data_IF_296138042086
#
_entry.id   IF_296138042086
#
_cell.length_a   1.000
_cell.length_b   1.000
_cell.length_c   1.000
_cell.angle_alpha   90.00
_cell.angle_beta   90.00
_cell.angle_gamma   90.00
#
_symmetry.space_group_name_H-M   'P 1'
#
loop_
_entity.id
_entity.type
_entity.pdbx_description
1 polymer ?
#
# COMPACT_ATOMS: atom_id res chain seq x y z
N UNK A 1 -16.52 0.62 25.49
CA UNK A 1 -17.96 -0.19 25.15
C UNK A 1 -18.98 -0.04 26.16
N UNK A 2 -20.28 -0.14 25.15
CA UNK A 2 -21.96 0.05 26.26
C UNK A 2 -21.65 -1.72 26.49
N UNK A 3 -21.96 -1.61 27.61
CA UNK A 3 -22.27 -3.33 28.53
C UNK A 3 -23.00 -4.30 27.50
N UNK A 4 -23.60 -3.66 26.89
CA UNK A 4 -25.07 -3.99 25.52
C UNK A 4 -24.00 -4.94 24.17
N UNK A 5 -23.28 -4.33 24.17
CA UNK A 5 -22.16 -4.57 23.21
C UNK A 5 -21.01 -5.57 23.35
N UNK A 6 -20.70 -5.80 24.71
CA UNK A 6 -19.41 -6.49 25.17
C UNK A 6 -20.27 -8.31 25.25
N UNK A 7 -21.08 -8.17 25.27
CA UNK A 7 -22.20 -9.65 25.88
C UNK A 7 -22.75 -10.06 24.20
N UNK A 8 -22.91 -9.57 23.29
CA UNK A 8 -23.05 -9.79 21.77
C UNK A 8 -23.26 -8.70 20.99
N UNK A 9 -22.21 -8.95 20.09
CA UNK A 9 -21.99 -7.27 19.27
C UNK A 9 -23.09 -7.43 17.82
N UNK A 10 -23.40 -9.06 17.54
CA UNK A 10 -24.70 -9.09 16.70
C UNK A 10 -25.99 -8.48 17.11
N UNK A 11 -26.42 -8.61 18.38
CA UNK A 11 -27.70 -8.10 18.78
C UNK A 11 -28.26 -6.98 18.41
N UNK A 12 -29.05 -6.84 17.89
CA UNK A 12 -30.07 -5.80 17.71
C UNK A 12 -29.92 -4.63 17.89
N UNK A 13 -29.83 -4.81 19.52
CA UNK A 13 -29.70 -3.97 21.00
C UNK A 13 -28.55 -2.70 20.38
N UNK A 14 -27.44 -3.95 20.18
CA UNK A 14 -26.20 -3.09 20.10
C UNK A 14 -26.30 -2.47 18.38
N UNK A 15 -26.76 -2.63 17.09
CA UNK A 15 -26.84 -2.18 16.54
C UNK A 15 -27.52 -0.85 16.07
N UNK A 16 -28.45 -0.91 16.70
CA UNK A 16 -29.71 0.40 17.55
C UNK A 16 -28.79 1.72 17.88
N UNK A 17 -27.84 0.78 18.70
CA UNK A 17 -27.00 1.74 20.05
C UNK A 17 -25.60 2.64 19.02
N UNK A 18 -24.88 1.31 18.06
CA UNK A 18 -24.18 1.43 17.25
C UNK A 18 -24.41 3.11 16.42
N UNK A 19 -25.75 2.65 15.97
CA UNK A 19 -26.31 3.97 14.49
C UNK A 19 -26.71 5.23 15.76
N UNK A 20 -27.23 5.39 16.76
CA UNK A 20 -27.39 6.40 17.09
C UNK A 20 -26.29 7.00 17.58
N UNK A 21 -25.26 6.02 17.93
CA UNK A 21 -24.05 6.76 18.30
C UNK A 21 -23.37 7.45 16.80
N UNK A 22 -23.54 6.68 15.82
CA UNK A 22 -22.33 7.53 14.71
C UNK A 22 -23.32 8.67 14.38
N UNK A 23 -24.73 9.04 14.38
CA UNK A 23 -25.66 9.83 14.06
C UNK A 23 -25.02 10.84 14.94
N UNK A 24 -25.24 11.04 16.31
CA UNK A 24 -24.98 11.80 17.16
C UNK A 24 -23.30 12.19 17.20
N UNK A 25 -22.85 11.61 16.96
CA UNK A 25 -20.98 11.87 16.68
C UNK A 25 -20.84 12.86 15.42
N UNK A 26 -22.08 12.44 14.12
CA UNK A 26 -22.16 12.98 12.84
C UNK A 26 -22.35 14.66 12.97
N UNK A 27 -23.44 14.23 13.74
CA UNK A 27 -24.14 15.62 14.27
C UNK A 27 -23.19 16.68 15.22
N UNK A 28 -22.20 16.37 16.00
CA UNK A 28 -21.46 16.85 16.92
C UNK A 28 -20.47 17.26 16.23
N UNK A 29 -20.01 16.68 15.12
CA UNK A 29 -18.78 16.60 14.13
C UNK A 29 -19.05 17.92 13.49
N UNK A 30 -20.03 18.12 12.77
CA UNK A 30 -21.09 18.83 11.66
C UNK A 30 -20.79 20.31 12.44
N UNK A 31 -21.52 19.62 13.78
CA UNK A 31 -21.53 21.81 14.99
C UNK A 31 -19.85 22.30 15.04
N UNK A 32 -19.22 21.12 15.61
CA UNK A 32 -18.29 21.59 16.14
C UNK A 32 -16.39 21.64 15.29
N UNK A 33 -17.53 21.56 13.89
CA UNK A 33 -15.39 21.96 12.90
C UNK A 33 -15.49 23.62 12.89
N UNK A 34 -16.29 24.40 12.97
CA UNK A 34 -16.20 25.63 13.30
C UNK A 34 -15.30 26.15 14.82
N UNK A 35 -14.90 25.32 15.73
CA UNK A 35 -14.15 25.41 16.87
C UNK A 35 -13.42 24.96 17.06
N UNK A 36 -11.87 25.16 17.16
CA UNK A 36 -10.59 24.70 16.77
C UNK A 36 -10.10 24.52 18.15
N UNK A 37 -10.42 23.69 19.09
CA UNK A 37 -9.85 23.95 20.99
C UNK A 37 -10.20 22.33 21.38
N UNK A 38 -10.83 21.32 20.61
CA UNK A 38 -11.32 20.41 20.93
C UNK A 38 -10.08 19.26 21.71
N UNK A 39 -9.32 19.92 21.96
CA UNK A 39 -8.00 19.29 22.84
C UNK A 39 -7.87 18.99 24.14
N UNK A 40 -8.39 20.01 24.70
CA UNK A 40 -8.10 19.97 26.34
C UNK A 40 -9.03 19.53 27.20
N UNK A 41 -10.09 18.18 27.03
CA UNK A 41 -10.64 17.89 27.63
C UNK A 41 -10.12 17.01 28.48
N UNK A 42 -8.98 16.95 29.72
CA UNK A 42 -8.93 15.64 30.58
C UNK A 42 -9.71 15.00 31.20
N UNK A 43 -11.05 15.51 30.97
CA UNK A 43 -12.14 14.68 32.09
C UNK A 43 -12.11 12.99 31.68
N UNK A 44 -11.81 12.20 32.75
CA UNK A 44 -11.91 10.54 32.21
C UNK A 44 -13.30 10.34 32.31
N UNK A 45 -13.42 9.62 30.57
CA UNK A 45 -14.37 9.28 29.92
C UNK A 45 -14.66 8.12 30.36
N UNK A 46 -16.02 8.89 31.60
CA UNK A 46 -17.53 7.25 32.29
C UNK A 46 -17.78 7.14 30.88
N UNK A 47 -18.00 6.18 30.25
CA UNK A 47 -18.91 5.76 29.06
C UNK A 47 -20.18 6.33 30.19
N UNK A 48 -20.70 7.23 29.48
CA UNK A 48 -22.20 7.76 29.91
C UNK A 48 -23.54 7.34 29.20
N UNK A 49 -24.08 6.20 29.92
CA UNK A 49 -25.20 5.78 29.47
C UNK A 49 -26.17 6.80 28.27
N UNK A 50 -26.07 8.18 28.81
CA UNK A 50 -26.51 9.07 27.70
C UNK A 50 -25.85 9.91 26.41
N UNK A 51 -26.37 9.20 25.30
CA UNK A 51 -26.16 9.70 24.14
C UNK A 51 -25.35 11.02 24.19
N UNK A 52 -26.69 11.81 24.42
CA UNK A 52 -26.65 13.38 24.55
C UNK A 52 -25.43 13.61 25.00
N UNK A 53 -24.91 13.26 26.01
CA UNK A 53 -24.13 13.50 26.74
C UNK A 53 -22.18 13.54 26.36
N UNK A 54 -22.67 12.96 25.27
CA UNK A 54 -21.23 12.51 24.68
C UNK A 54 -20.34 13.99 24.41
N UNK A 55 -19.18 13.74 24.13
CA UNK A 55 -18.47 15.36 23.41
C UNK A 55 -17.65 14.73 21.88
N UNK A 56 -17.34 15.33 21.18
CA UNK A 56 -16.20 14.86 19.98
C UNK A 56 -15.24 14.33 20.19
N UNK A 57 -14.62 14.03 21.78
CA UNK A 57 -13.81 13.42 22.04
C UNK A 57 -13.95 12.07 22.59
N UNK A 58 -15.30 11.86 22.89
CA UNK A 58 -15.73 10.15 22.99
C UNK A 58 -15.79 9.61 21.76
N UNK A 59 -16.29 10.56 20.91
CA UNK A 59 -16.53 9.95 19.50
C UNK A 59 -15.09 9.79 18.47
N UNK A 60 -14.08 10.67 18.91
CA UNK A 60 -13.26 10.00 18.38
C UNK A 60 -12.47 8.85 18.95
N UNK A 61 -12.47 8.53 20.31
CA UNK A 61 -11.67 7.57 21.03
C UNK A 61 -12.82 6.27 20.54
N UNK A 62 -13.87 5.99 20.53
CA UNK A 62 -14.67 5.04 20.17
C UNK A 62 -14.31 4.96 18.83
N UNK A 63 -14.17 5.35 17.43
CA UNK A 63 -13.58 5.31 16.60
C UNK A 63 -12.40 4.33 16.67
N UNK A 64 -11.70 5.08 17.36
CA UNK A 64 -10.24 4.65 17.68
C UNK A 64 -10.21 3.14 18.03
N UNK A 65 -11.06 2.68 18.99
CA UNK A 65 -11.32 2.18 20.38
C UNK A 65 -12.15 0.21 19.57
N UNK A 66 -12.68 1.10 18.88
CA UNK A 66 -14.01 0.01 17.82
C UNK A 66 -13.22 -0.85 17.03
N UNK A 67 -12.43 -0.45 16.01
CA UNK A 67 -11.36 -1.71 15.24
C UNK A 67 -10.86 -2.27 16.18
N UNK A 68 -10.04 -2.14 17.34
CA UNK A 68 -9.36 -3.24 18.15
C UNK A 68 -10.76 -3.70 19.22
N UNK A 69 -11.42 -3.58 19.23
CA UNK A 69 -12.54 -4.72 20.03
C UNK A 69 -12.97 -5.58 18.73
N UNK A 70 -13.51 -4.93 17.77
CA UNK A 70 -14.40 -5.92 16.82
C UNK A 70 -12.91 -6.88 16.13
N UNK A 71 -11.34 -6.54 16.33
CA UNK A 71 -10.49 -6.99 15.70
C UNK A 71 -10.20 -7.94 16.73
N UNK A 72 -10.34 -7.97 18.00
CA UNK A 72 -10.29 -8.76 19.28
C UNK A 72 -11.27 -10.23 19.41
N UNK A 73 -12.25 -9.19 18.78
CA UNK A 73 -13.89 -10.69 18.78
C UNK A 73 -13.87 -11.72 17.98
N UNK A 74 -13.27 -10.42 16.62
CA UNK A 74 -12.71 -11.58 15.32
C UNK A 74 -12.08 -12.63 15.53
N UNK A 75 -11.60 -12.96 16.25
CA UNK A 75 -10.78 -14.10 16.24
C UNK A 75 -10.86 -15.09 16.63
N UNK A 76 -11.85 -15.33 16.61
CA UNK A 76 -13.04 -16.73 16.60
C UNK A 76 -13.36 -16.97 15.03
N UNK A 77 -12.17 -17.78 13.66
CA UNK A 77 -12.60 -18.05 12.55
C UNK A 77 -14.14 -18.34 12.48
N UNK A 78 -14.60 -17.75 12.52
CA UNK A 78 -15.92 -17.73 11.35
C UNK A 78 -15.93 -18.74 10.17
N UNK A 79 -17.25 -19.59 10.18
CA UNK A 79 -17.37 -20.49 9.09
C UNK A 79 -16.82 -19.83 7.83
N UNK A 80 -17.86 -18.39 7.81
CA UNK A 80 -17.64 -17.32 6.62
C UNK A 80 -16.26 -17.13 6.09
N UNK A 81 -15.44 -17.11 6.68
CA UNK A 81 -14.08 -16.49 6.01
C UNK A 81 -13.44 -17.64 4.99
N UNK A 82 -13.78 -19.00 5.66
CA UNK A 82 -13.39 -19.96 4.58
C UNK A 82 -14.03 -19.97 3.03
N UNK A 83 -16.03 -19.63 3.39
CA UNK A 83 -16.14 -19.23 2.24
C UNK A 83 -16.00 -18.20 1.22
N UNK A 84 -15.60 -17.36 1.83
CA UNK A 84 -15.24 -16.13 1.23
C UNK A 84 -14.03 -16.59 0.12
N UNK A 85 -12.50 -16.98 1.20
CA UNK A 85 -11.39 -17.56 0.59
C UNK A 85 -11.73 -18.49 -0.87
N UNK A 86 -12.63 -19.72 -0.56
CA UNK A 86 -13.35 -20.32 -1.69
C UNK A 86 -13.52 -19.38 -3.05
N UNK A 87 -14.26 -18.73 -2.54
CA UNK A 87 -14.89 -17.96 -3.71
C UNK A 87 -13.69 -17.21 -4.51
N UNK A 88 -12.62 -16.73 -3.67
CA UNK A 88 -11.82 -15.95 -4.03
C UNK A 88 -10.78 -16.84 -4.85
N UNK A 89 -10.78 -18.11 -4.94
CA UNK A 89 -10.00 -18.84 -5.61
C UNK A 89 -10.88 -19.54 -6.86
N UNK A 90 -11.72 -19.67 -6.73
CA UNK A 90 -12.81 -20.09 -7.94
C UNK A 90 -13.31 -18.85 -9.09
N UNK A 91 -12.71 -17.55 -8.24
CA UNK A 91 -12.71 -16.29 -9.13
C UNK A 91 -11.43 -16.20 -10.34
N UNK A 92 -10.30 -16.41 -9.69
CA UNK A 92 -8.62 -16.69 -9.80
C UNK A 92 -8.99 -17.92 -10.73
N UNK A 93 -9.38 -19.14 -10.61
CA UNK A 93 -9.35 -20.30 -11.58
C UNK A 93 -10.20 -19.93 -12.87
N UNK A 94 -11.38 -19.39 -12.78
CA UNK A 94 -12.24 -18.43 -13.95
C UNK A 94 -11.33 -17.54 -14.62
N UNK A 95 -10.95 -16.78 -13.87
CA UNK A 95 -10.15 -15.77 -14.81
C UNK A 95 -8.46 -16.35 -15.38
N UNK A 96 -7.95 -17.67 -15.22
CA UNK A 96 -7.09 -18.07 -15.91
C UNK A 96 -7.99 -18.70 -16.88
N UNK A 97 -9.01 -19.39 -16.80
CA UNK A 97 -9.41 -20.41 -18.10
C UNK A 97 -9.76 -19.84 -18.82
N UNK A 98 -10.59 -18.25 -19.04
CA UNK A 98 -11.00 -17.09 -19.99
C UNK A 98 -9.70 -17.00 -20.60
N UNK A 99 -8.63 -16.51 -19.57
CA UNK A 99 -7.34 -16.06 -20.50
C UNK A 99 -6.53 -17.12 -20.94
N UNK A 100 -7.03 -18.42 -20.60
CA UNK A 100 -6.20 -19.07 -21.36
C UNK A 100 -7.18 -19.66 -23.20
N UNK A 101 -8.72 -19.21 -22.69
CA UNK A 101 -9.05 -19.67 -24.01
C UNK A 101 -8.94 -18.41 -25.21
N UNK A 102 -8.74 -17.70 -24.29
CA UNK A 102 -8.04 -16.00 -25.13
C UNK A 102 -7.08 -16.16 -25.87
N UNK A 103 -5.71 -16.47 -25.56
CA UNK A 103 -4.54 -17.39 -25.85
C UNK A 103 -4.59 -18.14 -26.54
N UNK A 104 -5.75 -19.66 -26.26
CA UNK A 104 -5.43 -20.34 -27.41
C UNK A 104 -6.51 -19.66 -29.03
N UNK A 105 -7.26 -18.93 -28.70
CA UNK A 105 -7.77 -18.02 -30.11
C UNK A 105 -7.12 -17.52 -30.53
N UNK A 106 -6.34 -16.68 -30.16
CA UNK A 106 -5.22 -15.85 -30.35
C UNK A 106 -4.33 -16.72 -31.24
N UNK A 107 -3.57 -17.38 -31.17
CA UNK A 107 -2.67 -19.09 -31.30
C UNK A 107 -3.58 -19.16 -32.93
N UNK A 108 -4.35 -19.73 -32.66
CA UNK A 108 -5.71 -20.16 -33.81
C UNK A 108 -5.86 -19.09 -34.75
N UNK A 109 -6.14 -18.11 -34.48
CA UNK A 109 -6.49 -16.86 -35.53
C UNK A 109 -4.96 -16.38 -36.30
N UNK A 110 -3.87 -16.52 -35.31
CA UNK A 110 -2.03 -16.34 -36.20
C UNK A 110 -1.76 -17.12 -36.91
N UNK A 111 -2.30 -18.66 -36.68
CA UNK A 111 -1.94 -19.86 -37.35
C UNK A 111 -3.11 -19.74 -38.77
N UNK A 112 -4.08 -19.32 -38.39
CA UNK A 112 -4.72 -18.74 -39.98
C UNK A 112 -4.63 -17.69 -40.81
N UNK A 113 -4.14 -16.83 -40.35
CA UNK A 113 -3.20 -15.43 -41.00
C UNK A 113 -2.02 -16.06 -41.45
N UNK A 114 -1.39 -16.61 -41.10
CA UNK A 114 -0.41 -17.53 -41.38
C UNK A 114 -0.25 -17.99 -42.66
N UNK A 115 -1.22 -18.69 -42.67
CA UNK A 115 -1.08 -19.68 -43.67
C UNK A 115 -1.95 -19.23 -44.79
N UNK A 116 -3.02 -18.17 -44.79
CA UNK A 116 -2.84 -17.33 -45.87
C UNK A 116 -2.64 -16.51 -46.52
N UNK A 117 -1.15 -16.03 -45.85
CA UNK A 117 -0.03 -15.38 -46.80
C UNK A 117 0.96 -16.28 -47.64
N UNK A 118 1.10 -17.36 -47.02
CA UNK A 118 1.38 -18.44 -47.88
C UNK A 118 1.29 -18.97 -48.96
N UNK A 119 -0.26 -19.15 -49.11
CA UNK A 119 -0.90 -19.60 -50.26
C UNK A 119 -1.34 -18.17 -51.01
N UNK A 120 -1.07 -16.74 -50.99
CA UNK A 120 -1.00 -15.65 -51.42
C UNK A 120 0.17 -15.91 -52.56
N UNK A 121 0.89 -16.05 -51.63
CA UNK A 121 2.79 -16.09 -52.33
C UNK A 121 2.90 -16.98 -53.06
N UNK A 122 1.92 -18.21 -53.00
CA UNK A 122 2.38 -19.46 -54.04
C UNK A 122 1.39 -19.09 -55.22
N UNK A 123 0.29 -18.39 -55.54
CA UNK A 123 -0.51 -18.47 -56.38
C UNK A 123 0.10 -17.33 -57.79
N UNK A 124 1.27 -16.24 -57.16
CA UNK A 124 1.34 -15.31 -57.84
C UNK A 124 2.37 -15.72 -58.65
N UNK A 125 2.57 -17.11 -58.85
CA UNK A 125 3.92 -17.55 -59.26
C UNK A 125 3.49 -18.33 -60.22
N UNK A 126 2.11 -18.54 -61.18
CA UNK A 126 2.12 -19.41 -61.82
C UNK A 126 3.20 -19.13 -63.32
N UNK A 127 3.63 -20.40 -64.35
CA UNK A 127 4.35 -19.83 -65.13
C UNK A 127 3.90 -19.45 -66.44
N UNK A 128 4.20 -18.85 -67.12
CA UNK A 128 3.75 -18.37 -68.59
C UNK A 128 5.48 -18.72 -69.15
N UNK A 129 5.18 -19.61 -70.30
CA UNK A 129 6.42 -20.52 -71.12
C UNK A 129 6.47 -19.23 -72.15
N UNK A 130 8.02 -19.23 -72.05
CA UNK A 130 8.92 -18.89 -73.23
C UNK A 130 8.86 -18.72 -74.26
N UNK A 131 9.53 -17.19 -75.60
CA UNK A 131 10.97 -17.95 -75.27
C UNK A 131 11.70 -16.54 -75.55
N UNK A 132 13.24 -16.75 -75.12
CA UNK A 132 14.44 -16.29 -75.50
C UNK A 132 14.72 -14.44 -76.24
N UNK A 133 15.45 -14.23 -75.37
CA UNK A 133 16.48 -13.14 -76.02
C UNK A 133 17.49 -12.72 -74.96
N UNK A 134 18.88 -12.45 -75.08
CA UNK A 134 20.30 -12.64 -74.07
C UNK A 134 20.50 -11.28 -73.44
N UNK A 135 21.33 -11.32 -72.58
CA UNK A 135 21.58 -10.73 -71.01
C UNK A 135 21.82 -9.05 -71.11
N UNK A 136 21.06 -8.70 -70.18
CA UNK A 136 22.03 -7.47 -69.90
C UNK A 136 21.42 -7.00 -68.00
N UNK A 137 22.73 -6.70 -67.93
CA UNK A 137 23.07 -6.38 -66.39
C UNK A 137 21.81 -5.86 -65.32
N UNK A 138 21.36 -7.03 -64.09
CA UNK A 138 21.70 -5.45 -63.20
C UNK A 138 21.72 -6.80 -62.20
N UNK A 139 22.95 -6.55 -60.87
CA UNK A 139 23.06 -7.07 -59.89
C UNK A 139 21.92 -7.20 -59.00
N UNK A 140 21.18 -8.56 -58.97
CA UNK A 140 20.11 -8.85 -58.11
C UNK A 140 20.10 -8.96 -56.52
N UNK A 141 19.71 -7.97 -55.92
CA UNK A 141 19.88 -7.47 -55.03
C UNK A 141 19.38 -9.22 -53.64
N UNK A 142 19.64 -9.97 -53.52
CA UNK A 142 19.69 -11.14 -53.29
C UNK A 142 18.88 -10.77 -51.75
N UNK A 143 17.58 -10.28 -51.41
CA UNK A 143 16.57 -10.35 -50.41
C UNK A 143 16.97 -11.74 -49.48
N UNK A 144 18.32 -11.00 -48.29
CA UNK A 144 18.31 -12.26 -47.64
C UNK A 144 17.40 -12.70 -46.45
N UNK A 145 16.70 -13.51 -46.88
CA UNK A 145 15.66 -14.22 -45.79
C UNK A 145 15.95 -14.07 -44.71
N UNK A 146 15.08 -13.12 -44.04
CA UNK A 146 15.85 -12.89 -42.40
C UNK A 146 15.45 -14.15 -42.16
N UNK A 147 16.17 -15.41 -41.55
CA UNK A 147 16.07 -16.62 -40.57
C UNK A 147 14.83 -15.59 -39.68
N UNK A 148 14.10 -16.79 -39.13
CA UNK A 148 12.99 -16.58 -38.66
C UNK A 148 13.72 -16.40 -36.86
N UNK A 149 15.03 -16.83 -37.19
CA UNK A 149 16.22 -16.75 -35.70
C UNK A 149 16.69 -15.72 -35.65
N UNK A 150 16.41 -14.83 -36.35
CA UNK A 150 16.80 -13.24 -36.41
C UNK A 150 16.01 -12.89 -35.68
N UNK A 151 14.80 -12.99 -36.33
CA UNK A 151 13.26 -12.13 -35.65
C UNK A 151 13.29 -12.77 -34.24
N UNK A 152 13.12 -13.84 -33.93
CA UNK A 152 13.19 -14.55 -32.52
C UNK A 152 14.52 -14.26 -31.50
N UNK A 153 15.64 -13.49 -31.73
CA UNK A 153 16.85 -13.15 -31.41
C UNK A 153 16.17 -11.73 -31.12
N UNK A 154 15.38 -10.98 -32.09
CA UNK A 154 15.24 -9.64 -31.79
C UNK A 154 14.18 -9.26 -30.96
N UNK A 155 13.39 -10.16 -30.54
CA UNK A 155 12.22 -9.96 -30.02
C UNK A 155 12.48 -10.64 -28.42
N UNK A 156 13.13 -11.57 -28.37
CA UNK A 156 13.65 -12.25 -27.33
C UNK A 156 14.62 -11.36 -26.39
N UNK A 157 15.24 -10.16 -27.26
CA UNK A 157 16.47 -8.75 -26.70
C UNK A 157 15.38 -8.03 -25.79
N UNK A 158 14.27 -8.01 -25.86
CA UNK A 158 13.26 -7.45 -24.93
C UNK A 158 13.33 -8.04 -23.40
N UNK A 159 13.08 -9.03 -23.21
CA UNK A 159 12.82 -10.05 -22.41
C UNK A 159 14.12 -10.51 -21.43
N UNK A 160 15.14 -10.60 -22.60
CA UNK A 160 16.56 -10.79 -21.53
C UNK A 160 17.57 -9.80 -21.26
N UNK A 161 17.09 -8.93 -22.30
CA UNK A 161 17.92 -7.35 -21.58
C UNK A 161 17.86 -7.03 -19.84
N UNK A 162 17.80 -8.25 -19.32
CA UNK A 162 18.39 -7.18 -18.07
C UNK A 162 19.60 -8.28 -18.02
N UNK A 163 20.73 -7.67 -18.39
CA UNK A 163 22.02 -8.08 -18.55
C UNK A 163 22.22 -8.52 -17.20
N UNK A 164 22.93 -9.46 -16.76
CA UNK A 164 23.53 -9.65 -15.04
C UNK A 164 24.26 -8.37 -14.73
N UNK A 165 24.87 -7.49 -15.99
CA UNK A 165 25.62 -6.17 -15.72
C UNK A 165 24.67 -5.01 -15.27
N UNK A 166 23.47 -5.11 -16.11
CA UNK A 166 22.15 -4.18 -15.66
C UNK A 166 21.51 -4.53 -14.24
N UNK A 167 21.60 -5.77 -13.85
CA UNK A 167 21.09 -6.38 -12.79
C UNK A 167 22.14 -5.86 -11.53
N UNK A 168 23.55 -5.93 -11.56
CA UNK A 168 24.37 -5.53 -10.88
C UNK A 168 24.17 -4.36 -10.40
N UNK A 169 23.87 -3.51 -11.47
CA UNK A 169 23.74 -1.30 -11.66
C UNK A 169 23.13 -1.32 -11.01
N UNK A 170 21.57 -2.14 -11.01
CA UNK A 170 20.56 -2.15 -10.08
C UNK A 170 20.82 -2.08 -8.71
N UNK A 171 21.68 -3.54 -8.41
CA UNK A 171 21.85 -3.73 -6.71
C UNK A 171 22.84 -2.74 -5.97
N UNK A 172 23.59 -2.09 -7.19
CA UNK A 172 25.20 -1.77 -5.88
C UNK A 172 23.99 0.33 -6.31
N UNK A 173 23.34 0.49 -6.94
CA UNK A 173 22.15 1.58 -6.80
C UNK A 173 21.29 1.61 -5.79
N UNK A 174 20.94 0.42 -5.65
CA UNK A 174 19.76 0.20 -4.38
C UNK A 174 20.69 -0.28 -2.79
N UNK A 175 22.10 -0.28 -3.05
CA UNK A 175 22.60 -0.55 -1.73
C UNK A 175 23.81 1.26 -0.92
N UNK A 176 23.60 1.82 -2.41
CA UNK A 176 24.07 3.06 -1.89
C UNK A 176 22.77 4.05 -1.61
N UNK A 177 21.87 3.36 -2.00
CA UNK A 177 20.47 4.28 -1.64
C UNK A 177 19.86 4.12 -0.11
N UNK A 178 20.24 2.58 0.03
CA UNK A 178 20.28 2.15 1.44
C UNK A 178 21.03 2.48 2.31
N UNK A 179 22.04 2.58 2.26
CA UNK A 179 23.49 3.54 3.14
C UNK A 179 22.57 5.25 3.27
N UNK A 180 22.15 5.88 2.46
CA UNK A 180 21.87 6.95 2.09
C UNK A 180 20.99 7.62 3.51
N UNK A 181 19.84 6.53 3.13
CA UNK A 181 18.67 6.10 4.26
C UNK A 181 19.13 5.96 5.40
N UNK A 182 20.07 4.98 5.75
CA UNK A 182 20.29 4.71 7.39
C UNK A 182 20.91 5.47 8.02
N UNK A 183 21.83 6.48 6.72
CA UNK A 183 22.71 7.78 7.50
C UNK A 183 21.83 8.67 7.86
N UNK A 184 20.67 9.36 7.10
CA UNK A 184 19.84 10.19 7.15
C UNK A 184 18.44 9.71 8.41
N UNK A 185 18.58 8.58 8.54
CA UNK A 185 17.90 7.76 9.80
C UNK A 185 18.43 7.85 11.04
N UNK A 186 19.99 7.72 11.05
CA UNK A 186 21.00 7.88 12.13
C UNK A 186 20.74 9.65 12.44
N UNK A 187 21.42 10.27 11.76
CA UNK A 187 21.47 11.88 11.89
C UNK A 187 19.84 12.31 12.65
N UNK A 188 18.76 11.77 12.15
CA UNK A 188 17.26 11.61 12.96
C UNK A 188 17.82 11.24 14.70
N UNK A 189 17.99 10.11 14.68
CA UNK A 189 18.46 9.66 16.23
C UNK A 189 19.14 10.68 16.79
N UNK A 190 20.23 11.44 16.61
CA UNK A 190 21.26 12.10 17.03
C UNK A 190 20.27 13.15 17.64
N UNK A 191 19.40 13.83 16.38
CA UNK A 191 18.78 14.95 16.52
C UNK A 191 17.59 15.10 17.78
N UNK A 192 16.82 13.76 17.44
CA UNK A 192 15.84 13.42 18.68
C UNK A 192 16.83 12.85 20.06
N UNK A 193 17.45 12.15 20.32
CA UNK A 193 18.27 11.76 21.98
C UNK A 193 18.98 13.39 22.52
N UNK A 194 19.55 14.01 21.17
CA UNK A 194 19.92 15.23 21.63
C UNK A 194 19.35 16.69 21.96
N UNK A 195 18.22 16.50 21.80
CA UNK A 195 16.55 17.18 21.42
C UNK A 195 16.33 16.26 23.06
N UNK A 196 16.30 15.11 23.31
CA UNK A 196 15.75 14.97 24.77
C UNK A 196 16.83 14.55 25.46
N UNK A 197 17.88 14.92 25.69
CA UNK A 197 19.05 15.00 26.46
C UNK A 197 19.09 16.15 27.19
N UNK A 198 19.09 18.00 26.14
CA UNK A 198 18.39 19.09 26.54
C UNK A 198 17.65 19.62 27.94
N UNK A 199 16.20 18.37 26.98
CA UNK A 199 15.20 18.94 28.06
C UNK A 199 15.29 18.00 28.99
N UNK A 200 16.12 17.08 29.35
CA UNK A 200 16.68 16.77 30.66
C UNK A 200 17.24 17.45 31.49
N UNK A 201 18.24 17.99 30.82
CA UNK A 201 19.01 19.05 31.66
C UNK A 201 18.20 19.88 32.11
N UNK A 202 17.63 20.79 30.87
CA UNK A 202 16.83 21.64 31.37
C UNK A 202 15.58 21.29 32.49
N UNK A 203 15.09 20.27 32.92
CA UNK A 203 14.24 19.83 34.29
C UNK A 203 15.10 19.18 35.11
N UNK A 204 16.46 19.34 34.88
CA UNK A 204 17.31 18.88 36.42
C UNK A 204 17.95 20.94 36.96
N UNK A 205 18.56 21.39 36.06
CA UNK A 205 18.50 22.63 36.42
C UNK A 205 17.43 23.73 36.60
N UNK A 206 16.19 23.72 36.41
CA UNK A 206 14.79 23.47 37.15
C UNK A 206 14.66 23.27 38.34
N UNK A 207 14.96 22.32 38.41
CA UNK A 207 14.70 21.14 39.89
C UNK A 207 15.70 21.65 40.82
N UNK A 208 17.39 22.36 40.24
CA UNK A 208 18.12 22.56 41.48
C UNK A 208 17.65 24.02 41.58
N UNK A 209 17.45 24.70 40.93
CA UNK A 209 16.75 26.41 41.08
C UNK A 209 15.77 26.24 41.89
N UNK A 210 14.60 25.16 42.08
CA UNK A 210 13.77 25.41 42.74
C UNK A 210 13.91 24.86 44.36
N UNK A 211 15.58 24.15 44.16
CA UNK A 211 15.90 23.19 45.44
C UNK A 211 16.86 24.45 46.01
N UNK A 212 17.66 25.51 46.11
CA UNK A 212 18.21 26.56 45.97
C UNK A 212 17.01 27.60 46.51
N UNK A 213 16.59 27.93 46.14
CA UNK A 213 15.25 28.87 46.58
C UNK A 213 14.43 28.34 47.54
N UNK A 214 14.17 27.32 47.84
CA UNK A 214 13.98 26.61 48.56
C UNK A 214 14.23 26.38 50.07
N UNK A 215 15.50 26.56 50.02
CA UNK A 215 16.43 26.92 51.39
C UNK A 215 16.14 27.79 52.41
N UNK A 216 15.17 27.45 53.24
CA UNK A 216 14.82 28.94 54.06
C UNK A 216 16.30 29.62 54.65
N UNK A 217 16.10 30.74 54.52
CA UNK A 217 17.42 31.26 55.20
C UNK A 217 16.87 31.25 56.98
N UNK A 218 17.57 30.18 57.44
CA UNK A 218 17.87 29.92 58.61
C UNK A 218 18.91 30.75 59.32
N UNK A 219 18.87 31.33 60.08
CA UNK A 219 19.76 31.76 60.99
C UNK A 219 20.82 33.15 60.45
N UNK A 220 19.84 33.94 60.68
CA UNK A 220 20.32 35.40 61.38
C UNK A 220 19.54 35.71 62.10
N UNK A 221 19.19 35.76 63.45
CA UNK A 221 18.50 35.94 64.40
C UNK A 221 19.03 35.57 65.42
N UNK A 222 20.45 35.40 66.04
CA UNK A 222 20.82 35.22 67.18
C UNK A 222 21.76 36.06 67.89
N UNK A 223 21.87 36.64 69.11
CA UNK A 223 22.29 37.25 70.66
C UNK A 223 22.57 38.34 70.40
N UNK A 224 22.34 38.90 71.76
CA UNK A 224 22.59 39.99 72.19
C UNK A 224 21.84 41.47 72.20
#
# INVERSE_FOLDING_TARGET
>A
MNPICRLAIDQPECQQWMDDVFKTCGEIFSREMVESAWWQDETPAVYKADLQAMTAYDCHKLKRDLPREVAATESEPSPDEAFLWWHKVLLVVAYFVVFGAFMLLYRWVDAKCRHVKIDEELEAIEPEEAPESEPEESPKQKKKKRTAKSWLRRQCRHMFVHSEAELRRQKAKREKEEKVHEEHTQRKIEKWTHAREREEQKRRDREERKRSTRVPKASSLGSL
#
